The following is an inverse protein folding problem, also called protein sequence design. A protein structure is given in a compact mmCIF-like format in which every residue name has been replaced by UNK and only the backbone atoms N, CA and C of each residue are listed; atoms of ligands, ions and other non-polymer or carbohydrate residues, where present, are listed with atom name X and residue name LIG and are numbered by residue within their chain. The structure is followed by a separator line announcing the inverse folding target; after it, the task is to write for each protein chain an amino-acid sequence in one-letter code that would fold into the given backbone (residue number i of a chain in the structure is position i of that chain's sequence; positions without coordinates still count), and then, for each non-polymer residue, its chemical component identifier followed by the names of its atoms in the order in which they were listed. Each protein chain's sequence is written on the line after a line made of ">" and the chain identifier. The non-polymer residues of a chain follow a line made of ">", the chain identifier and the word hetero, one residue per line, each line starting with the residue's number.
data_IF_671576872154
#
_entry.id   IF_671576872154
#
_cell.length_a   1.000
_cell.length_b   1.000
_cell.length_c   1.000
_cell.angle_alpha   90.00
_cell.angle_beta   90.00
_cell.angle_gamma   90.00
#
_symmetry.space_group_name_H-M   'P 1'
#
loop_
_entity.id
_entity.type
_entity.pdbx_description
1 polymer ?
#
# COMPACT_ATOMS: atom_id res chain seq x y z
N UNK A 1 -22.69 -3.18 -9.04
CA UNK A 1 -22.83 -2.33 -7.90
C UNK A 1 -20.75 -1.89 -7.73
N UNK A 2 -20.82 -0.34 -7.65
CA UNK A 2 -19.38 0.21 -7.43
C UNK A 2 -18.65 0.27 -6.40
N UNK A 3 -17.12 0.44 -6.45
CA UNK A 3 -16.36 1.06 -5.40
C UNK A 3 -16.03 2.38 -5.04
N UNK A 4 -15.96 2.72 -4.08
CA UNK A 4 -15.79 4.29 -3.98
C UNK A 4 -14.01 4.05 -3.58
N UNK A 5 -13.57 5.18 -3.95
CA UNK A 5 -11.65 5.21 -3.28
C UNK A 5 -11.14 6.80 -3.01
N UNK A 6 -10.70 6.97 -2.00
CA UNK A 6 -10.15 8.27 -1.55
C UNK A 6 -8.77 8.08 -1.07
N UNK A 7 -8.16 8.93 -1.20
CA UNK A 7 -6.89 9.20 -0.28
C UNK A 7 -7.14 10.18 0.84
N UNK A 8 -7.21 9.88 2.27
CA UNK A 8 -7.26 10.82 3.45
C UNK A 8 -6.55 11.30 3.59
N UNK A 9 -5.17 10.46 3.50
CA UNK A 9 -3.61 11.61 3.54
C UNK A 9 -2.56 10.58 3.04
N UNK A 10 -2.17 11.04 2.00
CA UNK A 10 -0.72 10.46 1.47
C UNK A 10 1.16 11.28 1.67
N UNK A 11 1.76 10.48 1.96
CA UNK A 11 3.13 10.72 2.49
C UNK A 11 3.93 10.44 4.00
N UNK A 12 5.20 10.94 3.74
CA UNK A 12 5.85 10.44 4.78
C UNK A 12 5.29 11.05 6.22
N UNK A 13 3.77 12.09 6.66
CA UNK A 13 3.39 12.33 7.49
C UNK A 13 2.12 11.75 7.61
N UNK A 14 1.64 10.48 7.42
CA UNK A 14 0.85 10.00 7.46
C UNK A 14 0.22 9.45 6.19
N UNK A 15 -0.36 7.71 6.24
CA UNK A 15 -0.89 7.55 4.92
C UNK A 15 -2.16 6.90 5.50
N UNK A 16 -3.40 7.08 4.91
CA UNK A 16 -4.88 6.57 5.37
C UNK A 16 -5.31 6.56 3.76
N UNK A 17 -5.39 5.26 3.19
CA UNK A 17 -6.68 5.00 2.31
C UNK A 17 -8.03 4.68 2.58
N UNK A 18 -9.18 4.63 1.76
CA UNK A 18 -10.67 4.15 2.10
C UNK A 18 -10.72 3.45 0.77
N UNK A 19 -11.40 2.32 0.73
CA UNK A 19 -12.05 1.48 -0.06
C UNK A 19 -13.23 1.28 0.39
N UNK A 20 -14.19 1.31 -0.38
CA UNK A 20 -15.66 0.56 0.17
C UNK A 20 -16.85 0.68 -0.79
N UNK A 21 -17.93 0.39 -0.67
CA UNK A 21 -19.03 0.65 -1.13
C UNK A 21 -19.69 1.42 -0.38
N UNK A 22 -20.96 1.82 -0.80
CA UNK A 22 -22.19 2.57 0.06
C UNK A 22 -22.34 1.67 1.30
N UNK A 23 -22.46 0.28 1.89
CA UNK A 23 -22.82 -0.21 3.21
C UNK A 23 -21.21 -0.32 3.79
N UNK A 24 -20.43 -0.47 3.36
CA UNK A 24 -19.48 -0.80 3.97
C UNK A 24 -18.18 -0.62 3.61
N UNK A 25 -17.00 -0.49 4.36
CA UNK A 25 -15.46 0.39 3.89
C UNK A 25 -14.22 -0.61 4.64
N UNK A 26 -13.38 -0.48 3.99
CA UNK A 26 -12.13 -1.03 5.36
C UNK A 26 -10.94 0.38 4.76
N UNK A 27 -10.34 0.73 5.92
CA UNK A 27 -8.71 1.47 6.11
C UNK A 27 -7.63 0.62 5.78
N UNK A 28 -6.91 0.88 4.64
CA UNK A 28 -5.35 0.41 4.53
C UNK A 28 -4.72 1.95 4.91
N UNK A 29 -4.12 1.18 6.45
CA UNK A 29 -3.38 2.09 7.06
C UNK A 29 -3.63 3.36 7.97
N UNK A 30 -3.72 3.36 8.90
CA UNK A 30 -3.76 4.88 9.51
C UNK A 30 -2.75 5.72 10.67
N UNK A 31 -1.88 6.07 9.33
CA UNK A 31 -0.95 6.81 9.56
C UNK A 31 -1.21 8.20 10.20
N UNK A 32 -2.62 8.77 9.97
CA UNK A 32 -3.11 10.53 10.66
C UNK A 32 -3.81 10.18 11.91
N UNK A 33 -3.91 11.29 12.91
CA UNK A 33 -4.53 11.14 14.21
C UNK A 33 -6.44 10.44 13.82
N UNK A 34 -6.79 9.90 14.83
CA UNK A 34 -8.29 9.86 14.82
C UNK A 34 -9.08 10.91 14.40
N UNK A 35 -8.98 11.84 15.20
CA UNK A 35 -9.50 13.28 14.65
C UNK A 35 -9.58 14.23 13.33
N UNK A 36 -8.29 13.33 12.93
CA UNK A 36 -7.84 13.81 11.24
C UNK A 36 -8.77 13.08 10.53
N UNK A 37 -8.72 11.87 10.69
CA UNK A 37 -9.20 10.71 10.10
C UNK A 37 -10.94 11.36 9.84
N UNK A 38 -11.29 11.63 10.93
CA UNK A 38 -12.65 11.82 11.30
C UNK A 38 -13.21 13.31 10.51
N UNK A 39 -12.36 14.04 10.32
CA UNK A 39 -12.41 15.45 9.72
C UNK A 39 -12.44 15.64 8.37
N UNK A 40 -11.47 14.71 8.00
CA UNK A 40 -11.49 14.44 6.58
C UNK A 40 -12.52 14.00 5.78
N UNK A 41 -13.06 12.31 6.34
CA UNK A 41 -14.05 11.65 6.06
C UNK A 41 -15.90 12.39 6.10
N UNK A 42 -15.75 13.55 7.08
CA UNK A 42 -16.74 14.51 7.27
C UNK A 42 -17.16 15.31 6.08
N UNK A 43 -15.61 15.53 5.83
CA UNK A 43 -15.73 16.88 4.45
C UNK A 43 -16.01 16.26 2.89
N UNK A 44 -15.87 14.85 3.01
CA UNK A 44 -15.59 13.88 1.85
C UNK A 44 -17.17 13.38 2.07
N UNK A 45 -18.31 13.83 2.65
CA UNK A 45 -19.81 13.04 2.88
C UNK A 45 -19.34 11.66 3.39
N UNK A 46 -18.76 11.24 3.83
CA UNK A 46 -18.22 9.75 4.37
C UNK A 46 -18.52 9.61 5.93
N UNK A 47 -18.77 8.01 6.27
CA UNK A 47 -19.16 7.94 7.67
C UNK A 47 -18.17 7.36 8.02
N UNK A 48 -17.87 7.29 9.68
CA UNK A 48 -16.79 6.52 10.28
C UNK A 48 -18.02 4.99 10.29
N UNK A 49 -19.56 4.75 10.31
CA UNK A 49 -20.06 3.79 10.58
C UNK A 49 -20.37 2.68 9.66
N UNK A 50 -19.51 3.26 8.05
CA UNK A 50 -19.40 2.66 7.47
C UNK A 50 -17.87 1.64 7.58
N UNK A 51 -17.25 2.27 7.79
CA UNK A 51 -15.85 1.22 8.38
C UNK A 51 -15.57 0.49 8.84
N UNK A 52 -15.38 -0.83 8.30
CA UNK A 52 -15.33 -2.28 8.92
C UNK A 52 -14.08 -2.73 9.52
N UNK A 53 -13.29 -2.39 8.77
CA UNK A 53 -12.00 -2.93 9.41
C UNK A 53 -10.69 -1.69 8.86
N UNK A 54 -9.51 -1.98 9.49
CA UNK A 54 -8.14 -1.74 9.18
C UNK A 54 -7.43 -3.00 9.03
N UNK A 55 -6.47 -2.77 7.77
CA UNK A 55 -5.69 -3.31 7.38
C UNK A 55 -4.28 -2.41 7.45
N UNK A 56 -3.57 -2.97 8.10
CA UNK A 56 -1.75 -2.60 8.59
C UNK A 56 -0.60 -3.15 7.13
N UNK A 57 0.07 -2.09 6.62
CA UNK A 57 0.45 -2.70 5.20
C UNK A 57 1.95 -2.76 6.16
N UNK A 58 2.36 -2.28 7.05
CA UNK A 58 3.79 -2.47 7.42
C UNK A 58 3.91 -1.36 9.32
N UNK A 59 5.28 -1.61 9.75
CA UNK A 59 4.93 -0.40 11.35
C UNK A 59 5.78 0.89 10.83
N UNK A 60 6.16 1.30 10.13
CA UNK A 60 6.26 2.47 10.02
C UNK A 60 4.97 3.48 10.59
N UNK A 61 5.71 4.68 11.40
CA UNK A 61 4.83 5.14 12.39
C UNK A 61 3.61 6.42 11.62
N UNK A 62 4.18 6.77 9.91
CA UNK A 62 3.33 7.16 9.19
C UNK A 62 2.24 6.35 8.61
N UNK A 63 1.96 4.75 9.00
CA UNK A 63 1.46 3.93 8.41
C UNK A 63 0.44 3.52 9.95
N UNK A 64 0.82 3.93 11.31
CA UNK A 64 -0.26 3.36 11.97
C UNK A 64 -0.31 4.22 13.16
N UNK A 65 0.28 5.33 13.09
CA UNK A 65 0.31 6.12 14.34
C UNK A 65 -1.12 6.61 14.94
N UNK A 66 -2.15 6.42 13.90
CA UNK A 66 -3.82 6.78 14.45
C UNK A 66 -4.27 5.49 14.60
N UNK A 67 -3.98 4.41 14.61
CA UNK A 67 -4.55 3.11 14.37
C UNK A 67 -5.02 2.95 16.19
N UNK A 68 -4.34 2.47 17.08
CA UNK A 68 -4.40 2.40 18.56
C UNK A 68 -5.61 3.30 18.62
N UNK A 69 -5.86 4.41 18.65
CA UNK A 69 -7.33 5.22 19.01
C UNK A 69 -8.63 5.45 17.92
N UNK A 70 -7.99 5.12 16.67
CA UNK A 70 -9.48 4.90 16.32
C UNK A 70 -10.15 3.57 16.29
N UNK A 71 -9.37 2.60 16.07
CA UNK A 71 -9.69 1.05 16.56
C UNK A 71 -10.48 1.00 17.86
N UNK A 72 -9.72 1.65 18.95
CA UNK A 72 -11.05 1.70 20.01
C UNK A 72 -11.99 2.17 20.44
N UNK A 73 -11.79 3.57 19.53
CA UNK A 73 -13.04 4.30 19.09
C UNK A 73 -14.21 4.11 18.57
N UNK A 74 -13.74 3.28 17.79
CA UNK A 74 -14.95 2.90 16.71
C UNK A 74 -15.02 1.28 17.24
N UNK A 75 -14.17 0.52 17.83
CA UNK A 75 -14.40 -0.76 17.84
C UNK A 75 -13.95 -1.68 16.79
N UNK A 76 -13.02 -1.18 16.10
CA UNK A 76 -12.80 -1.60 15.02
C UNK A 76 -11.85 -2.77 14.75
N UNK A 77 -11.72 -4.02 13.94
CA UNK A 77 -11.02 -5.13 13.87
C UNK A 77 -9.50 -4.53 13.24
N UNK A 78 -8.30 -4.88 13.35
CA UNK A 78 -7.13 -4.36 12.98
C UNK A 78 -6.47 -5.56 12.67
N UNK A 79 -6.69 -5.82 10.91
CA UNK A 79 -5.82 -7.01 10.66
C UNK A 79 -4.33 -6.21 10.07
N UNK A 80 -3.44 -7.27 11.00
CA UNK A 80 -1.85 -7.01 10.99
C UNK A 80 -1.10 -8.04 11.03
N UNK A 81 -0.21 -8.21 10.43
CA UNK A 81 0.94 -9.55 11.00
C UNK A 81 1.10 -9.46 12.00
N UNK A 82 1.71 -10.79 12.42
CA UNK A 82 1.97 -10.97 13.99
C UNK A 82 3.68 -10.37 13.91
N UNK A 83 4.35 -10.17 12.77
CA UNK A 83 5.50 -9.93 12.78
C UNK A 83 5.48 -7.92 12.77
N UNK A 84 4.38 -7.54 11.83
CA UNK A 84 4.51 -6.32 12.12
C UNK A 84 3.63 -5.56 13.24
N UNK A 85 2.99 -6.32 13.77
CA UNK A 85 2.66 -6.14 15.25
C UNK A 85 3.31 -6.04 16.51
N UNK A 86 4.22 -6.96 16.27
CA UNK A 86 5.49 -7.21 17.54
C UNK A 86 6.70 -6.09 17.21
N UNK A 87 6.79 -5.74 16.13
CA UNK A 87 7.83 -4.73 16.27
C UNK A 87 7.17 -3.32 15.71
N UNK A 88 6.26 -2.98 15.81
CA UNK A 88 5.39 -1.87 16.13
C UNK A 88 4.89 -1.13 17.21
N UNK A 89 5.16 -1.91 18.07
CA UNK A 89 4.98 -1.99 19.76
C UNK A 89 3.84 -1.27 20.30
N UNK A 90 2.13 -1.58 19.24
CA UNK A 90 1.18 -1.28 19.55
C UNK A 90 0.62 -2.21 20.61
N UNK A 91 -0.12 -1.81 21.49
CA UNK A 91 -0.66 -2.37 22.81
C UNK A 91 -2.35 -2.82 21.90
N UNK A 92 -2.90 -3.79 21.24
CA UNK A 92 -4.16 -3.97 20.23
C UNK A 92 -4.04 -5.50 20.18
N UNK A 93 -4.69 -6.26 20.00
CA UNK A 93 -5.28 -7.46 19.81
C UNK A 93 -5.26 -7.24 18.20
N UNK A 94 -4.38 -7.32 17.44
CA UNK A 94 -4.43 -7.96 16.02
C UNK A 94 -5.12 -9.19 15.46
N UNK A 95 -5.65 -9.14 14.33
CA UNK A 95 -6.04 -10.32 13.39
C UNK A 95 -5.11 -10.36 12.60
N UNK A 96 -4.14 -12.08 12.21
CA UNK A 96 -3.25 -12.26 11.25
C UNK A 96 -4.28 -12.27 10.25
N UNK A 97 -3.32 -12.14 9.11
CA UNK A 97 -3.53 -12.36 7.87
C UNK A 97 -2.42 -13.16 6.96
N UNK A 98 -2.22 -13.89 6.09
CA UNK A 98 -1.79 -14.52 5.43
C UNK A 98 -1.34 -13.90 3.84
N UNK A 99 -0.32 -13.94 3.35
CA UNK A 99 -0.38 -13.46 2.11
C UNK A 99 -0.89 -14.41 0.78
N UNK A 100 -1.87 -13.73 -0.16
CA UNK A 100 -2.69 -14.67 -1.09
C UNK A 100 -3.79 -15.32 -0.62
N UNK A 101 -4.36 -14.74 1.09
CA UNK A 101 -5.23 -15.84 1.66
C UNK A 101 -6.03 -14.22 1.52
N UNK A 102 -7.88 -14.27 1.14
CA UNK A 102 -8.10 -13.18 0.69
C UNK A 102 -9.19 -13.09 2.25
N UNK A 103 -9.16 -12.25 2.94
CA UNK A 103 -9.72 -11.76 4.00
C UNK A 103 -11.09 -11.33 3.55
N UNK A 104 -12.25 -11.97 4.11
CA UNK A 104 -13.78 -11.41 3.89
C UNK A 104 -13.91 -10.27 4.70
N UNK A 105 -14.79 -8.78 4.50
CA UNK A 105 -15.09 -7.91 5.34
C UNK A 105 -16.32 -7.46 4.66
N UNK A 106 -17.59 -8.60 4.83
CA UNK A 106 -19.03 -8.28 4.64
C UNK A 106 -19.11 -8.92 3.01
N UNK A 107 -19.00 -7.92 2.05
CA UNK A 107 -18.91 -7.58 0.68
C UNK A 107 -17.74 -7.78 -0.08
N UNK A 108 -16.80 -6.81 0.73
CA UNK A 108 -15.32 -6.91 0.32
C UNK A 108 -13.94 -8.01 0.91
N UNK A 109 -13.53 -8.36 -0.34
CA UNK A 109 -12.33 -9.37 0.09
C UNK A 109 -11.19 -8.35 -0.12
N UNK A 110 -9.99 -8.89 0.62
CA UNK A 110 -8.98 -8.31 0.88
C UNK A 110 -7.41 -9.12 0.91
N UNK A 111 -6.99 -9.05 -0.40
CA UNK A 111 -5.88 -9.61 -0.27
C UNK A 111 -4.55 -9.10 0.02
N UNK A 112 -4.26 -9.39 0.42
CA UNK A 112 -2.49 -9.36 0.79
C UNK A 112 -1.73 -10.34 -0.35
N UNK A 113 -0.42 -9.02 -0.44
CA UNK A 113 0.59 -9.74 -0.76
C UNK A 113 2.52 -8.95 -0.40
N UNK A 114 3.20 -9.74 -0.36
CA UNK A 114 4.52 -9.24 -0.24
C UNK A 114 4.96 -8.43 -0.81
N UNK A 115 5.17 -7.00 -0.35
CA UNK A 115 6.32 -6.47 -1.22
C UNK A 115 7.79 -5.82 -0.70
N UNK A 116 8.73 -5.44 -1.65
CA UNK A 116 9.88 -4.98 -1.49
C UNK A 116 9.84 -4.05 -0.43
N UNK A 117 10.24 -3.68 0.69
CA UNK A 117 10.58 -2.70 1.68
C UNK A 117 11.26 -2.40 2.34
N UNK A 118 11.77 -1.66 3.62
CA UNK A 118 12.60 -1.75 4.86
C UNK A 118 11.79 -1.53 5.93
N UNK A 119 10.90 -2.59 5.75
CA UNK A 119 10.48 -2.78 7.07
C UNK A 119 10.15 -4.50 7.74
N UNK A 120 9.71 -5.27 8.90
CA UNK A 120 9.49 -6.50 9.28
C UNK A 120 8.77 -7.68 8.57
N UNK A 121 7.72 -7.26 7.86
CA UNK A 121 6.90 -8.02 6.74
C UNK A 121 6.10 -7.06 6.27
N UNK A 122 6.41 -6.42 5.13
CA UNK A 122 5.25 -5.68 4.62
C UNK A 122 4.90 -6.17 3.55
N UNK A 123 3.59 -5.59 3.40
CA UNK A 123 2.54 -5.84 2.41
C UNK A 123 2.07 -4.65 1.72
N UNK A 124 1.40 -4.98 0.40
CA UNK A 124 0.39 -4.42 -0.06
C UNK A 124 -0.91 -5.23 -0.28
N UNK A 125 -1.72 -4.34 -0.60
CA UNK A 125 -3.35 -5.20 -1.05
C UNK A 125 -4.24 -4.71 -1.95
N UNK A 126 -4.40 -6.06 -2.37
CA UNK A 126 -6.12 -5.59 -3.44
C UNK A 126 -7.38 -5.79 -2.85
N UNK A 127 -7.90 -4.73 -2.77
CA UNK A 127 -9.56 -4.65 -2.38
C UNK A 127 -10.31 -4.98 -3.68
N UNK A 128 -11.04 -6.29 -3.61
CA UNK A 128 -12.08 -6.38 -4.17
C UNK A 128 -13.35 -6.19 -3.68
N UNK A 129 -14.52 -6.27 -4.41
CA UNK A 129 -15.96 -6.35 -4.27
C UNK A 129 -16.47 -5.77 -5.80
N UNK A 130 -17.86 -6.63 -5.75
CA UNK A 130 -18.75 -5.73 -6.72
C UNK A 130 -18.16 -6.51 -8.22
N UNK A 131 -17.49 -7.16 -8.31
CA UNK A 131 -16.53 -7.13 -10.05
C UNK A 131 -15.55 -5.96 -10.21
N UNK A 132 -15.16 -5.27 -9.07
CA UNK A 132 -14.44 -4.35 -8.93
C UNK A 132 -12.93 -4.44 -8.18
N UNK A 133 -11.77 -4.02 -8.78
CA UNK A 133 -10.87 -4.54 -7.90
C UNK A 133 -9.94 -3.10 -7.88
N UNK A 134 -9.42 -3.02 -6.50
CA UNK A 134 -8.77 -1.47 -6.18
C UNK A 134 -7.48 -2.15 -5.75
N UNK A 135 -6.30 -1.70 -6.05
CA UNK A 135 -4.64 -2.16 -5.75
C UNK A 135 -4.28 -0.67 -4.44
N UNK A 136 -3.66 -0.68 -3.55
CA UNK A 136 -3.02 -0.07 -2.54
C UNK A 136 -1.65 -0.29 -2.43
N UNK A 137 -0.64 0.54 -3.62
CA UNK A 137 0.54 -0.23 -3.50
C UNK A 137 1.87 0.84 -3.28
N UNK A 138 2.03 1.21 -1.87
CA UNK A 138 2.75 2.62 -1.09
C UNK A 138 3.66 1.81 -0.97
N UNK A 139 5.13 2.45 -0.44
CA UNK A 139 6.44 2.38 -0.14
C UNK A 139 6.83 0.48 -0.64
N UNK A 140 6.92 0.83 -1.72
CA UNK A 140 7.37 -0.01 -3.26
C UNK A 140 9.12 0.30 -3.24
N UNK A 141 9.90 -0.59 -2.55
CA UNK A 141 11.18 -0.15 -2.98
C UNK A 141 11.70 -0.84 -4.83
N UNK A 142 11.20 -2.15 -5.22
CA UNK A 142 10.95 -2.01 -6.57
C UNK A 142 9.88 -2.88 -7.34
N UNK A 143 9.48 -2.62 -8.21
CA UNK A 143 8.70 -3.45 -9.21
C UNK A 143 9.23 -5.02 -8.93
N UNK A 144 8.25 -5.76 -8.95
CA UNK A 144 8.55 -7.56 -8.03
C UNK A 144 7.23 -8.20 -9.23
N UNK A 145 7.17 -9.33 -9.44
CA UNK A 145 6.22 -9.80 -10.26
C UNK A 145 4.84 -10.12 -9.08
N UNK A 146 4.58 -9.81 -8.20
CA UNK A 146 3.86 -9.91 -7.55
C UNK A 146 3.21 -9.03 -8.09
N UNK A 147 3.93 -7.24 -7.74
CA UNK A 147 2.99 -6.55 -7.72
C UNK A 147 2.54 -6.14 -9.54
N UNK A 148 3.13 -6.38 -10.17
CA UNK A 148 2.79 -6.82 -11.69
C UNK A 148 1.54 -6.93 -12.27
N UNK A 149 1.51 -8.49 -11.38
CA UNK A 149 0.19 -9.31 -11.52
C UNK A 149 -0.91 -8.79 -10.78
N UNK A 150 -0.89 -8.39 -9.51
CA UNK A 150 -1.66 -7.45 -8.96
C UNK A 150 -2.32 -6.37 -9.35
N UNK A 151 -1.59 -5.18 -10.26
CA UNK A 151 -1.65 -3.78 -10.86
C UNK A 151 -2.40 -4.18 -12.14
N UNK A 152 -2.05 -5.57 -12.71
CA UNK A 152 -2.88 -5.67 -13.86
C UNK A 152 -4.66 -6.29 -13.59
N UNK A 153 -4.73 -6.10 -12.28
CA UNK A 153 -6.07 -7.01 -12.24
C UNK A 153 -6.56 -5.65 -11.29
N UNK A 154 -6.36 -4.38 -11.62
CA UNK A 154 -6.74 -3.30 -10.88
C UNK A 154 -7.77 -2.04 -11.71
N UNK A 155 -8.89 -2.26 -11.35
CA UNK A 155 -10.00 -1.00 -11.85
C UNK A 155 -9.47 0.20 -11.64
N UNK A 156 -8.92 0.85 -10.41
CA UNK A 156 -8.08 1.95 -9.67
C UNK A 156 -7.16 1.29 -9.11
N UNK A 157 -6.22 2.40 -8.97
CA UNK A 157 -4.84 2.20 -7.69
C UNK A 157 -4.39 3.51 -7.20
N UNK A 158 -4.17 3.11 -5.87
CA UNK A 158 -2.90 4.37 -4.96
C UNK A 158 -1.79 3.30 -5.61
N UNK A 159 -1.04 4.11 -6.33
CA UNK A 159 0.37 3.94 -6.47
C UNK A 159 1.12 4.98 -6.42
N UNK A 160 2.36 4.47 -5.83
CA UNK A 160 3.63 5.07 -4.90
C UNK A 160 4.40 5.86 -6.45
N UNK A 161 4.45 7.15 -6.45
CA UNK A 161 5.73 7.76 -7.05
C UNK A 161 6.26 8.51 -5.90
N UNK A 162 7.06 7.81 -5.76
CA UNK A 162 7.56 8.80 -4.33
C UNK A 162 8.92 9.66 -4.99
N UNK A 163 9.89 9.80 -5.87
CA UNK A 163 11.05 10.87 -5.97
C UNK A 163 10.82 10.93 -7.52
N UNK A 164 11.36 12.34 -8.01
CA UNK A 164 12.01 12.26 -9.19
C UNK A 164 13.29 12.14 -8.74
N UNK A 165 14.12 11.41 -9.90
CA UNK A 165 15.59 11.16 -9.72
C UNK A 165 16.61 11.86 -9.54
N UNK A 166 16.20 13.46 -10.16
CA UNK A 166 17.03 14.23 -10.67
C UNK A 166 16.86 15.48 -9.26
N UNK A 167 15.54 15.54 -8.24
CA UNK A 167 15.43 16.02 -7.67
C UNK A 167 16.55 15.26 -6.19
N UNK A 168 16.16 14.09 -6.35
CA UNK A 168 16.85 13.14 -5.05
C UNK A 168 18.09 13.63 -5.39
N UNK A 169 18.83 13.38 -6.86
CA UNK A 169 20.29 13.39 -6.81
C UNK A 169 21.02 14.81 -6.22
N UNK A 170 20.09 15.88 -6.68
CA UNK A 170 20.51 17.09 -6.13
C UNK A 170 19.92 17.50 -4.94
N UNK A 171 19.38 17.20 -4.70
CA UNK A 171 18.69 17.45 -2.97
C UNK A 171 19.51 17.48 -1.97
N UNK A 172 19.25 18.14 -0.58
CA UNK A 172 20.05 18.17 0.22
C UNK A 172 20.44 16.64 1.40
N UNK A 173 19.79 15.74 0.94
CA UNK A 173 20.06 14.20 1.62
C UNK A 173 21.34 14.13 1.52
N UNK A 174 21.61 13.41 2.87
CA UNK A 174 22.67 12.49 2.64
C UNK A 174 23.10 11.35 2.04
N UNK A 175 24.11 11.24 1.41
CA UNK A 175 24.09 9.97 0.57
C UNK A 175 23.85 8.73 0.78
N UNK A 176 23.81 8.01 1.93
CA UNK A 176 23.20 6.92 2.55
C UNK A 176 21.56 6.80 2.35
N UNK A 177 21.04 8.18 2.94
CA UNK A 177 19.82 8.42 2.72
C UNK A 177 19.53 8.18 1.37
N UNK A 178 19.63 9.31 0.70
CA UNK A 178 19.25 8.90 -1.03
C UNK A 178 19.70 7.44 -1.37
N UNK A 179 20.75 6.85 -1.05
CA UNK A 179 21.08 5.04 -1.31
C UNK A 179 20.03 4.67 -0.79
N UNK A 180 19.19 4.62 0.28
CA UNK A 180 18.14 4.05 1.05
C UNK A 180 17.09 4.09 0.35
N UNK A 181 17.07 5.50 0.29
CA UNK A 181 15.47 5.59 -0.79
C UNK A 181 15.15 4.82 -2.47
N UNK A 182 16.91 5.15 -2.99
CA UNK A 182 16.39 4.65 -4.52
C UNK A 182 16.91 2.78 -4.40
N UNK A 183 17.43 2.52 -3.36
CA UNK A 183 17.48 0.86 -3.05
C UNK A 183 16.44 -0.06 -3.24
N UNK A 184 16.18 -1.11 -3.85
CA UNK A 184 15.38 -2.44 -3.59
C UNK A 184 14.55 -2.44 -2.90
N UNK A 185 14.94 -1.73 -1.44
CA UNK A 185 13.97 -1.75 -0.31
C UNK A 185 12.75 -0.14 0.47
N UNK A 186 14.22 0.59 -0.81
CA UNK A 186 13.07 1.90 -0.46
C UNK A 186 11.45 2.41 -0.90
N UNK A 187 12.13 3.33 -2.36
CA UNK A 187 10.41 3.55 -2.42
C UNK A 187 10.92 3.78 -4.29
N UNK A 188 9.81 3.37 -5.05
CA UNK A 188 9.86 3.82 -6.41
C UNK A 188 9.60 5.46 -6.67
N UNK A 189 10.63 5.28 -7.70
CA UNK A 189 10.28 6.42 -8.59
C UNK A 189 9.63 6.85 -9.18
N UNK A 190 9.22 8.13 -9.85
CA UNK A 190 8.69 8.57 -10.55
C UNK A 190 8.28 7.94 -11.79
N UNK A 191 9.43 7.59 -12.11
CA UNK A 191 9.81 7.00 -14.01
C UNK A 191 9.66 5.12 -13.66
N UNK A 192 10.31 4.64 -12.42
CA UNK A 192 9.61 3.47 -12.59
C UNK A 192 8.02 3.05 -12.00
N UNK A 193 7.07 4.07 -11.29
CA UNK A 193 5.78 4.09 -11.37
C UNK A 193 5.15 4.16 -12.81
N UNK A 194 5.52 4.74 -13.65
CA UNK A 194 5.58 5.47 -14.96
C UNK A 194 5.42 4.26 -16.13
N UNK A 195 6.71 3.27 -15.70
CA UNK A 195 6.86 2.28 -16.47
C UNK A 195 5.95 1.06 -16.17
N UNK A 196 6.18 0.63 -14.65
CA UNK A 196 4.30 -0.30 -14.35
C UNK A 196 3.26 0.20 -14.76
N UNK A 197 3.22 1.41 -14.91
CA UNK A 197 1.96 2.18 -15.56
C UNK A 197 1.85 1.66 -17.32
N UNK A 198 2.51 2.18 -17.93
CA UNK A 198 2.58 2.30 -19.05
C UNK A 198 2.91 0.46 -19.64
N UNK A 199 3.51 -0.15 -19.21
CA UNK A 199 3.77 -1.39 -19.64
C UNK A 199 2.63 -2.62 -18.80
N UNK A 200 2.27 -2.17 -18.01
CA UNK A 200 0.84 -3.40 -17.08
C UNK A 200 -0.39 -2.90 -16.41
N UNK A 201 -1.09 -1.13 -17.18
CA UNK A 201 -2.09 -1.21 -16.76
C UNK A 201 -3.22 -1.90 -17.73
N UNK A 202 -4.00 -2.67 -16.97
CA UNK A 202 -5.38 -3.42 -17.77
C UNK A 202 -5.92 -2.12 -18.56
N UNK A 203 -6.27 -2.69 -19.56
CA UNK A 203 -7.50 -1.76 -20.66
C UNK A 203 -8.42 -1.03 -19.39
N UNK A 204 -9.27 -1.72 -18.83
CA UNK A 204 -9.92 -1.56 -17.85
C UNK A 204 -9.88 -0.30 -16.62
N UNK A 205 -8.72 0.05 -16.54
CA UNK A 205 -8.44 0.92 -15.37
C UNK A 205 -9.28 2.28 -15.01
N UNK A 206 -9.16 2.68 -14.48
CA UNK A 206 -10.43 4.38 -14.64
C UNK A 206 -9.78 5.14 -13.95
N UNK A 207 -8.79 4.91 -13.28
CA UNK A 207 -8.62 5.98 -11.94
C UNK A 207 -7.18 5.86 -11.28
N UNK A 208 -5.84 6.30 -11.61
CA UNK A 208 -4.71 6.02 -10.82
C UNK A 208 -4.49 6.91 -9.81
N UNK A 209 -4.61 7.17 -8.92
CA UNK A 209 -4.09 7.98 -7.87
C UNK A 209 -2.75 8.01 -7.32
N UNK A 210 -1.86 8.85 -7.92
CA UNK A 210 -0.63 8.78 -7.78
C UNK A 210 -0.02 9.19 -6.14
N UNK A 211 0.32 8.29 -4.96
CA UNK A 211 0.57 8.26 -4.01
C UNK A 211 1.88 8.28 -3.35
N UNK A 212 1.98 8.72 -1.98
CA UNK A 212 3.20 8.91 -1.17
C UNK A 212 4.16 9.61 -1.82
N UNK A 213 4.10 10.63 -2.50
CA UNK A 213 5.19 11.43 -2.81
C UNK A 213 6.13 12.02 -1.46
N UNK A 214 6.99 12.13 -2.25
CA UNK A 214 8.56 12.87 -1.33
C UNK A 214 7.99 14.16 -0.93
N UNK A 215 8.08 14.78 -0.04
CA UNK A 215 8.36 16.10 0.14
C UNK A 215 9.07 17.05 -0.78
N UNK A 216 10.65 16.65 -0.17
CA UNK A 216 11.86 17.33 -0.57
C UNK A 216 11.98 16.65 -2.13
N UNK A 217 12.05 15.53 -2.49
CA UNK A 217 12.72 15.27 -3.51
C UNK A 217 11.12 14.76 -4.79
N UNK A 218 9.88 15.53 -4.92
CA UNK A 218 9.38 15.03 -5.91
C UNK A 218 8.57 16.34 -5.93
N UNK A 219 7.56 16.50 -7.13
CA UNK A 219 6.89 17.97 -7.16
C UNK A 219 5.52 17.13 -7.80
N UNK A 220 4.51 17.34 -7.29
CA UNK A 220 3.08 16.83 -7.22
C UNK A 220 2.29 17.59 -8.91
N UNK A 221 2.89 18.42 -9.32
CA UNK A 221 2.82 18.89 -10.79
C UNK A 221 3.53 17.94 -11.80
N UNK A 222 4.67 18.13 -11.64
CA UNK A 222 5.87 17.74 -12.43
C UNK A 222 4.89 15.97 -12.54
N UNK A 223 5.05 15.31 -11.16
CA UNK A 223 4.27 13.59 -11.35
C UNK A 223 2.69 13.38 -12.33
N UNK A 224 2.13 14.88 -12.34
CA UNK A 224 0.93 14.83 -12.78
C UNK A 224 0.88 15.03 -14.37
N UNK A 225 2.06 15.70 -14.74
CA UNK A 225 2.31 16.13 -16.29
C UNK A 225 2.67 15.29 -16.70
N UNK A 226 3.75 13.89 -15.90
CA UNK A 226 4.32 12.92 -16.58
C UNK A 226 3.48 12.20 -16.65
N UNK A 227 2.50 11.40 -15.69
CA UNK A 227 1.86 10.62 -15.64
C UNK A 227 0.55 10.82 -16.89
N UNK A 228 0.22 12.16 -16.70
CA UNK A 228 -1.13 12.73 -18.19
C UNK A 228 -0.59 12.55 -19.32
N UNK A 229 0.04 12.55 -19.55
CA UNK A 229 0.82 12.17 -20.92
C UNK A 229 1.12 10.72 -21.54
N UNK A 230 0.23 10.29 -20.58
CA UNK A 230 0.03 8.54 -20.81
C UNK A 230 -0.46 7.87 -20.20
N UNK A 231 -1.74 8.87 -19.72
CA UNK A 231 -3.07 8.55 -19.04
C UNK A 231 -3.94 7.96 -20.18
N UNK A 232 -4.02 8.30 -21.48
CA UNK A 232 -5.13 8.03 -22.15
C UNK A 232 -6.55 8.25 -21.79
N UNK A 233 -7.49 7.01 -21.33
CA UNK A 233 -8.31 7.12 -20.63
C UNK A 233 -8.75 7.33 -18.93
N UNK A 234 -7.37 6.94 -18.66
CA UNK A 234 -7.32 6.65 -16.94
C UNK A 234 -7.70 8.09 -16.26
N UNK A 235 -8.09 8.13 -15.51
CA UNK A 235 -8.34 9.54 -14.84
C UNK A 235 -7.07 9.39 -14.35
N UNK A 236 -5.91 10.53 -13.83
CA UNK A 236 -4.84 10.35 -13.55
C UNK A 236 -4.83 11.31 -12.12
N UNK A 237 -4.87 11.12 -11.00
CA UNK A 237 -4.46 12.28 -10.02
C UNK A 237 -3.44 12.11 -8.96
N UNK A 238 -2.86 13.07 -7.94
CA UNK A 238 -2.00 13.13 -6.81
C UNK A 238 -2.62 13.19 -5.95
N UNK A 239 -2.55 12.12 -4.72
CA UNK A 239 -2.72 12.37 -3.79
C UNK A 239 -1.85 13.41 -2.73
N UNK A 240 -2.59 14.13 -1.78
CA UNK A 240 -1.97 15.20 -1.03
C UNK A 240 -1.61 14.70 0.03
N UNK A 241 -0.62 15.37 0.79
CA UNK A 241 -0.76 15.15 2.26
C UNK A 241 -1.05 15.85 3.12
N UNK A 242 -1.68 17.12 2.77
CA UNK A 242 -2.03 18.18 3.53
C UNK A 242 -3.83 18.07 2.99
N UNK A 243 -4.44 17.17 2.51
CA UNK A 243 -5.87 17.24 2.54
C UNK A 243 -6.35 16.03 1.93
N UNK A 244 -7.47 15.94 2.11
CA UNK A 244 -8.17 14.27 1.09
C UNK A 244 -8.35 14.60 -0.12
N UNK A 245 -7.97 13.41 -1.17
CA UNK A 245 -8.48 13.69 -2.66
C UNK A 245 -9.80 13.86 -2.41
N UNK A 246 -10.70 13.80 -3.74
CA UNK A 246 -12.24 13.88 -3.92
C UNK A 246 -12.09 12.36 -3.61
N UNK A 247 -13.79 11.79 -4.14
CA UNK A 247 -13.97 10.62 -3.53
C UNK A 247 -14.14 10.29 -5.18
N UNK A 248 -13.66 8.67 -5.66
CA UNK A 248 -14.06 8.48 -7.04
C UNK A 248 -14.51 7.51 -6.77
N UNK A 249 -15.81 7.20 -8.15
CA UNK A 249 -16.25 5.98 -8.08
C UNK A 249 -16.04 5.13 -9.09
N UNK A 250 -15.97 3.85 -8.92
CA UNK A 250 -14.87 3.10 -9.62
C UNK A 250 -16.33 1.29 -10.03
N UNK A 251 -16.32 1.22 -11.48
CA UNK A 251 -17.16 0.52 -11.89
C UNK A 251 -16.70 -1.12 -12.04
N UNK A 252 -17.62 -1.87 -12.39
CA UNK A 252 -16.97 -2.90 -12.86
C UNK A 252 -17.12 -2.92 -14.39
N UNK A 253 -15.70 -2.98 -14.73
CA UNK A 253 -15.86 -3.28 -16.35
C UNK A 253 -14.56 -4.38 -16.72
N UNK A 254 -14.77 -4.92 -17.82
CA UNK A 254 -14.22 -5.74 -18.58
C UNK A 254 -12.58 -5.74 -18.65
N UNK A 255 -11.89 -5.93 -17.73
CA UNK A 255 -10.24 -6.57 -17.47
C UNK A 255 -10.13 -7.52 -18.72
N UNK A 256 -9.41 -6.99 -19.34
CA UNK A 256 -8.91 -7.70 -20.88
C UNK A 256 -7.58 -8.11 -20.37
N UNK A 257 -7.43 -8.98 -19.60
CA UNK A 257 -6.27 -9.42 -19.09
C UNK A 257 -6.12 -10.65 -18.41
N UNK A 258 -5.47 -11.97 -19.30
CA UNK A 258 -5.77 -13.52 -18.95
C UNK A 258 -4.58 -13.60 -17.77
N UNK A 259 -4.76 -13.38 -16.47
CA UNK A 259 -3.95 -13.85 -15.47
C UNK A 259 -2.66 -14.73 -15.78
N UNK A 260 -1.84 -13.92 -15.46
CA UNK A 260 -0.77 -15.02 -16.00
C UNK A 260 -0.78 -15.55 -14.41
N UNK A 261 -0.53 -17.20 -14.46
CA UNK A 261 -0.45 -17.88 -13.18
C UNK A 261 0.72 -17.54 -11.98
N UNK A 262 0.33 -17.52 -11.22
CA UNK A 262 1.69 -16.59 -9.74
C UNK A 262 2.71 -17.72 -9.81
N UNK A 263 4.16 -17.52 -9.95
CA UNK A 263 5.47 -18.18 -9.88
C UNK A 263 4.56 -19.04 -8.39
N UNK A 264 4.74 -20.51 -8.27
CA UNK A 264 4.57 -21.15 -6.62
C UNK A 264 5.80 -20.45 -6.24
N UNK A 265 5.97 -19.76 -5.11
CA UNK A 265 6.69 -19.66 -4.22
C UNK A 265 7.15 -21.00 -4.05
N UNK A 266 8.34 -21.77 -4.13
CA UNK A 266 8.96 -23.06 -3.33
C UNK A 266 9.52 -22.39 -2.07
N UNK A 267 9.17 -22.44 -1.11
CA UNK A 267 9.46 -22.30 0.30
C UNK A 267 10.82 -22.96 0.28
N UNK A 268 11.71 -21.48 0.59
CA UNK A 268 12.81 -21.91 0.46
C UNK A 268 13.54 -23.09 1.95
N UNK A 269 13.83 -24.03 1.30
CA UNK A 269 13.73 -25.13 2.79
C UNK A 269 15.09 -24.91 3.55
N UNK A 270 14.79 -24.05 4.80
CA UNK A 270 16.35 -23.93 5.61
C UNK A 270 16.98 -25.02 5.57
N UNK A 271 17.81 -24.76 5.57
CA UNK A 271 19.20 -25.52 5.23
C UNK A 271 19.53 -25.89 7.32
N UNK A 272 18.70 -26.78 7.90
CA UNK A 272 19.77 -27.46 9.33
C UNK A 272 21.26 -26.80 9.26
N UNK A 273 22.01 -25.81 9.89
CA UNK A 273 23.34 -25.56 9.71
C UNK A 273 23.61 -26.79 11.25
N UNK A 274 24.27 -27.69 10.67
CA UNK A 274 24.66 -28.46 11.61
C UNK A 274 25.77 -28.13 12.88
N UNK A 275 25.07 -28.47 14.17
CA UNK A 275 26.01 -28.04 15.44
C UNK A 275 27.30 -28.86 15.29
N UNK A 276 28.65 -28.52 15.39
CA UNK A 276 29.76 -29.24 15.33
C UNK A 276 29.79 -29.73 16.83
N UNK A 277 29.84 -30.92 16.77
CA UNK A 277 29.72 -32.08 18.01
C UNK A 277 31.54 -31.54 18.27
N UNK A 278 31.03 -30.88 19.79
CA UNK A 278 32.67 -30.86 20.49
C UNK A 278 33.21 -32.12 20.90
N UNK A 279 34.40 -32.14 20.51
CA UNK A 279 35.77 -33.74 21.22
C UNK A 279 35.86 -33.27 22.54
N UNK A 280 35.34 -34.34 23.47
CA UNK A 280 35.98 -34.50 24.62
C UNK A 280 37.67 -34.88 24.08
N UNK A 281 38.44 -34.03 24.82
CA UNK A 281 40.18 -34.35 24.50
C UNK A 281 40.16 -34.70 26.40
N UNK A 282 40.06 -35.93 26.97
CA UNK A 282 40.79 -36.16 27.99
C UNK A 282 42.41 -35.75 28.01
N UNK A 283 42.71 -35.28 28.91
CA UNK A 283 44.18 -35.19 28.66
C UNK A 283 44.47 -35.54 30.95
N UNK A 284 45.62 -36.68 31.15
CA UNK A 284 45.68 -36.95 32.18
C UNK A 284 46.27 -35.31 33.13
#
# INVERSE_FOLDING_TARGET
>A
MSLFITSLNSGSNGNCYYVGNAGEAVLIDVGISCREVERRMRCLGLTMSTVKAIFISHEHTDHISGVPVLAKKYGLPVYITEQTLHHSRMQLKGIPFGPQQPVTVGQLQVTAFVKHHDASDPHSFLVSGNGVSIGVFTDIGQCCDQLVHHFRQCHAAFLEANYDTDMLEKGRYPVFLKNRIRGGQGHLSNQQALDLFRQHRPDGMQVLLLSHLSRDNNDPALVQEIFSRHAGTVHVAVASRYEASKVYEVFPGELVASPLPLPVLQAAKKKRSAIPTAVQSSLF
#
